data_IF_487943365407
#
_entry.id   IF_487943365407
#
_cell.length_a   1.000
_cell.length_b   1.000
_cell.length_c   1.000
_cell.angle_alpha   90.00
_cell.angle_beta   90.00
_cell.angle_gamma   90.00
#
_symmetry.space_group_name_H-M   'P 1'
#
loop_
_entity.id
_entity.type
_entity.pdbx_description
1 polymer ?
#
# COMPACT_ATOMS: atom_id res chain seq x y z
N UNK A 1 4.34 6.50 -18.87
CA UNK A 1 3.56 5.23 -18.92
C UNK A 1 4.16 4.30 -18.04
N UNK A 2 3.38 3.30 -17.54
CA UNK A 2 4.26 2.08 -16.80
C UNK A 2 5.10 1.43 -17.71
N UNK A 3 6.35 1.42 -17.32
CA UNK A 3 7.18 0.43 -18.19
C UNK A 3 6.42 -1.52 -17.51
N UNK A 4 6.42 -1.98 -18.47
CA UNK A 4 6.50 -3.62 -17.99
C UNK A 4 7.95 -3.74 -17.82
N UNK A 5 7.75 -4.87 -16.95
CA UNK A 5 8.46 -5.62 -16.68
C UNK A 5 9.06 -6.63 -17.77
N UNK A 6 10.64 -7.17 -17.59
CA UNK A 6 10.68 -8.22 -17.98
C UNK A 6 9.71 -9.50 -17.92
N UNK A 7 9.75 -10.56 -18.83
CA UNK A 7 9.69 -11.93 -18.41
C UNK A 7 9.78 -12.50 -17.00
N UNK A 8 11.32 -12.04 -16.45
CA UNK A 8 11.72 -12.30 -15.53
C UNK A 8 11.04 -11.63 -13.94
N UNK A 9 10.66 -10.58 -14.55
CA UNK A 9 10.17 -9.67 -13.40
C UNK A 9 8.75 -9.72 -13.32
N UNK A 10 8.18 -10.48 -13.62
CA UNK A 10 6.57 -10.38 -13.81
C UNK A 10 5.85 -11.11 -12.82
N UNK A 11 6.47 -12.30 -12.65
CA UNK A 11 5.92 -13.04 -10.92
C UNK A 11 6.38 -12.06 -10.07
N UNK A 12 6.80 -10.94 -10.16
CA UNK A 12 7.15 -10.06 -8.69
C UNK A 12 5.99 -8.53 -8.85
N UNK A 13 5.14 -9.24 -9.78
CA UNK A 13 3.55 -8.29 -10.11
C UNK A 13 2.80 -8.77 -9.88
N UNK A 14 1.90 -8.35 -8.77
CA UNK A 14 0.27 -8.72 -9.07
C UNK A 14 -0.59 -7.67 -8.92
N UNK A 15 -1.84 -8.23 -9.82
CA UNK A 15 -2.88 -7.45 -9.00
C UNK A 15 -3.75 -7.78 -7.91
N UNK A 16 -4.61 -6.25 -7.53
CA UNK A 16 -5.26 -6.08 -6.11
C UNK A 16 -6.56 -5.38 -6.57
N UNK A 17 -7.47 -5.89 -6.15
CA UNK A 17 -8.54 -5.27 -6.25
C UNK A 17 -9.02 -4.59 -4.88
N UNK A 18 -8.88 -2.99 -5.00
CA UNK A 18 -8.79 -2.15 -3.95
C UNK A 18 -10.39 -2.48 -3.45
N UNK A 19 -10.75 -2.58 -1.79
CA UNK A 19 -11.52 -2.59 -0.77
C UNK A 19 -11.71 -1.36 0.17
N UNK A 20 -12.86 -1.02 0.30
CA UNK A 20 -13.57 0.12 0.93
C UNK A 20 -12.84 1.39 0.30
N UNK A 21 -12.95 2.40 1.20
CA UNK A 21 -12.78 4.15 0.48
C UNK A 21 -12.05 4.72 1.52
N UNK A 22 -11.09 4.41 2.23
CA UNK A 22 -9.77 4.77 3.11
C UNK A 22 -8.75 5.96 1.78
N UNK A 23 -8.79 5.13 0.68
CA UNK A 23 -8.26 6.16 -0.27
C UNK A 23 -8.02 7.18 -1.35
N UNK A 24 -10.16 6.73 -1.27
CA UNK A 24 -10.65 8.19 -1.95
C UNK A 24 -10.27 9.36 -1.15
N UNK A 25 -10.59 10.60 -2.68
CA UNK A 25 -10.83 10.09 -3.96
C UNK A 25 -9.91 9.74 -4.95
N UNK A 26 -8.56 9.61 -4.55
CA UNK A 26 -7.68 9.08 -4.81
C UNK A 26 -7.65 7.58 -6.04
N UNK A 27 -8.04 6.81 -5.30
CA UNK A 27 -8.38 5.08 -5.49
C UNK A 27 -9.52 5.12 -4.68
N UNK A 28 -10.77 4.25 -5.43
CA UNK A 28 -11.62 4.24 -4.94
C UNK A 28 -11.97 2.62 -4.80
N UNK A 29 -12.79 2.31 -3.91
CA UNK A 29 -13.41 1.02 -3.30
C UNK A 29 -13.45 -0.15 -5.17
N UNK A 30 -12.76 -0.99 -5.35
CA UNK A 30 -13.31 -1.35 -6.89
C UNK A 30 -12.16 -1.28 -7.90
N UNK A 31 -10.69 -0.04 -7.96
CA UNK A 31 -9.94 -0.26 -8.50
C UNK A 31 -9.37 -0.98 -8.75
N UNK A 32 -8.28 -1.16 -9.65
CA UNK A 32 -7.78 -2.28 -9.64
C UNK A 32 -5.89 -1.78 -9.78
N UNK A 33 -5.48 -2.38 -8.38
CA UNK A 33 -4.07 -1.70 -8.33
C UNK A 33 -3.10 -2.89 -8.79
N UNK A 34 -1.53 -2.27 -9.53
CA UNK A 34 -0.77 -3.09 -9.87
C UNK A 34 0.17 -3.23 -8.94
N UNK A 35 0.71 -3.79 -7.90
CA UNK A 35 1.45 -4.13 -7.28
C UNK A 35 2.89 -5.00 -7.23
N UNK A 36 4.19 -4.22 -7.04
CA UNK A 36 5.08 -4.78 -7.14
C UNK A 36 5.69 -5.34 -5.80
N UNK A 37 6.06 -6.84 -5.78
CA UNK A 37 6.34 -7.42 -4.40
C UNK A 37 7.99 -6.69 -4.11
N UNK A 38 7.72 -6.04 -2.69
CA UNK A 38 8.91 -5.89 -2.24
C UNK A 38 8.69 -5.66 -0.33
N UNK A 39 9.74 -5.83 -0.34
CA UNK A 39 9.33 -5.66 1.64
C UNK A 39 9.50 -4.34 2.02
N UNK A 40 9.79 -3.62 1.30
CA UNK A 40 10.39 -2.38 1.67
C UNK A 40 9.85 -1.19 1.24
N UNK A 41 9.33 -0.28 1.47
CA UNK A 41 8.81 1.13 0.83
C UNK A 41 9.51 2.66 1.43
N UNK A 42 9.84 3.53 0.48
CA UNK A 42 9.98 4.81 0.59
C UNK A 42 9.27 5.62 1.15
N UNK A 43 9.85 6.39 1.99
CA UNK A 43 9.08 7.78 2.40
C UNK A 43 7.96 8.45 1.16
N UNK A 44 6.84 8.08 1.51
CA UNK A 44 5.80 8.79 0.86
C UNK A 44 5.34 7.53 -0.37
N UNK A 45 5.65 6.31 -0.76
CA UNK A 45 5.26 5.77 -1.49
C UNK A 45 3.74 5.17 -1.02
N UNK A 46 3.37 4.64 -1.87
CA UNK A 46 1.54 3.75 -1.63
C UNK A 46 1.88 2.36 -1.26
N UNK A 47 1.50 2.08 -0.87
CA UNK A 47 2.11 0.23 -0.26
C UNK A 47 1.00 -0.68 0.13
N UNK A 48 1.16 -2.12 -0.04
CA UNK A 48 -0.14 -2.60 0.74
C UNK A 48 1.03 -3.38 2.19
N UNK A 49 0.17 -3.46 3.17
CA UNK A 49 0.91 -3.74 3.99
C UNK A 49 0.14 -4.53 4.84
N UNK A 50 0.31 -4.94 5.49
CA UNK A 50 -0.50 -6.16 6.64
C UNK A 50 0.03 -5.94 8.32
N UNK A 51 -1.08 -5.44 9.15
CA UNK A 51 -0.31 -5.11 10.58
C UNK A 51 -1.26 -5.77 11.66
N UNK A 52 -0.46 -6.65 12.60
CA UNK A 52 -0.79 -7.38 13.52
C UNK A 52 -1.17 -8.41 12.43
N UNK A 53 -2.39 -9.07 13.15
CA UNK A 53 -3.48 -10.24 12.39
C UNK A 53 -4.58 -9.77 11.17
N UNK A 54 -4.46 -8.27 11.13
CA UNK A 54 -5.29 -8.07 10.07
C UNK A 54 -4.84 -8.60 8.85
N UNK A 55 -5.66 -7.47 7.55
CA UNK A 55 -6.13 -8.34 6.78
C UNK A 55 -4.70 -7.25 5.50
N UNK A 56 -4.53 -6.74 4.43
CA UNK A 56 -3.59 -6.20 3.91
C UNK A 56 -4.52 -5.03 3.04
N UNK A 57 -4.12 -4.16 3.57
CA UNK A 57 -4.80 -2.52 3.16
C UNK A 57 -3.46 -1.99 2.62
N UNK A 58 -4.30 -0.52 2.23
CA UNK A 58 -3.63 -0.07 1.04
C UNK A 58 -3.17 1.41 1.71
N UNK A 59 -1.78 1.46 1.88
CA UNK A 59 -2.02 2.96 2.85
C UNK A 59 -1.10 4.15 2.44
N UNK A 60 -0.69 4.71 2.34
CA UNK A 60 0.56 5.49 2.05
C UNK A 60 1.11 5.44 3.10
N UNK A 61 2.88 5.00 2.89
CA UNK A 61 3.53 4.86 3.71
C UNK A 61 4.61 6.34 3.97
N UNK A 62 4.44 6.32 5.31
CA UNK A 62 5.56 8.04 5.79
C UNK A 62 6.35 7.28 7.22
N UNK A 63 7.48 7.53 6.85
CA UNK A 63 8.39 7.55 7.62
C UNK A 63 8.58 9.06 8.43
N UNK A 64 8.25 9.11 9.90
CA UNK A 64 8.63 10.42 10.86
C UNK A 64 9.37 9.66 12.01
N UNK A 65 10.61 10.19 11.99
CA UNK A 65 11.61 9.90 12.78
C UNK A 65 11.69 7.99 13.17
N UNK A 66 11.40 7.38 14.24
CA UNK A 66 11.14 6.77 14.51
C UNK A 66 10.16 5.23 14.29
N UNK A 67 8.98 6.36 13.82
CA UNK A 67 8.00 5.66 13.66
C UNK A 67 7.68 5.28 12.13
N UNK A 68 5.87 4.79 11.85
CA UNK A 68 5.64 4.59 10.92
C UNK A 68 4.47 5.08 10.45
N UNK A 69 4.03 5.55 9.99
CA UNK A 69 2.83 6.12 9.76
C UNK A 69 1.79 5.68 8.46
N UNK A 70 1.10 4.72 8.80
CA UNK A 70 0.01 4.16 7.50
C UNK A 70 -1.35 5.41 7.04
N UNK A 71 -1.30 6.31 6.06
CA UNK A 71 -2.10 7.23 5.90
C UNK A 71 -2.93 7.17 4.97
N UNK A 72 -4.37 7.35 5.53
CA UNK A 72 -5.37 7.05 4.31
C UNK A 72 -5.37 8.31 3.58
N UNK A 73 -6.24 8.70 2.07
CA UNK A 73 -6.20 9.75 1.30
C UNK A 73 -7.38 10.34 2.03
N UNK A 74 -8.31 9.36 2.56
CA UNK A 74 -9.75 9.72 3.00
C UNK A 74 -9.45 10.54 4.34
N UNK A 75 -10.14 11.94 4.11
CA UNK A 75 -9.93 12.63 5.96
C UNK A 75 -11.14 11.78 6.55
N UNK A 76 -11.84 11.16 6.46
CA UNK A 76 -12.65 10.47 7.28
C UNK A 76 -12.44 9.57 8.11
N UNK A 77 -10.84 8.81 7.76
CA UNK A 77 -9.89 8.04 8.39
C UNK A 77 -9.19 8.57 8.99
N UNK A 78 -8.44 7.82 9.88
CA UNK A 78 -7.32 8.45 10.67
C UNK A 78 -5.92 7.93 10.01
N UNK A 79 -5.09 8.52 10.70
CA UNK A 79 -3.57 7.59 10.55
C UNK A 79 -3.22 6.78 11.67
N UNK A 80 -2.42 5.68 11.05
CA UNK A 80 -2.30 4.98 12.01
C UNK A 80 -0.90 4.40 12.28
N UNK A 81 -0.45 5.02 13.44
CA UNK A 81 1.23 5.26 13.38
C UNK A 81 1.76 3.89 14.97
N UNK A 82 2.75 3.29 14.49
CA UNK A 82 3.42 2.03 14.34
C UNK A 82 4.73 2.55 14.99
N UNK A 83 4.94 2.21 16.14
CA UNK A 83 6.24 2.51 16.31
C UNK A 83 7.31 1.40 17.91
N UNK A 84 8.33 1.40 17.62
CA UNK A 84 8.88 0.49 18.86
C UNK A 84 8.74 -0.67 18.60
N UNK A 85 8.56 -1.93 19.63
CA UNK A 85 8.17 -2.98 18.97
C UNK A 85 6.82 -3.18 18.26
N UNK A 86 5.73 -2.45 17.74
CA UNK A 86 4.86 -2.51 17.23
C UNK A 86 5.16 -2.73 15.61
N UNK A 87 6.49 -2.18 15.55
CA UNK A 87 6.71 -2.00 13.81
C UNK A 87 7.35 -3.58 13.66
N UNK A 88 7.75 -4.54 14.18
CA UNK A 88 7.49 -5.61 14.28
C UNK A 88 6.86 -6.40 13.60
N UNK A 89 5.51 -6.36 13.68
CA UNK A 89 3.91 -6.57 13.42
C UNK A 89 3.36 -6.12 12.04
N UNK A 90 4.48 -5.17 11.37
CA UNK A 90 4.47 -4.26 10.01
C UNK A 90 4.64 -5.18 9.37
N UNK A 91 4.21 -5.75 8.38
CA UNK A 91 5.05 -6.76 7.32
C UNK A 91 4.23 -5.66 5.82
N UNK A 92 5.54 -5.43 4.87
CA UNK A 92 5.03 -4.93 3.53
C UNK A 92 4.76 -6.33 2.21
N UNK A 93 3.71 -5.95 2.05
CA UNK A 93 3.36 -6.66 0.89
C UNK A 93 3.85 -6.59 -0.40
N UNK A 94 3.91 -5.13 -0.65
CA UNK A 94 4.43 -4.82 -2.05
C UNK A 94 4.24 -3.47 -2.33
N UNK A 95 4.35 -2.60 -3.21
CA UNK A 95 4.91 -1.15 -3.53
C UNK A 95 3.45 -1.46 -4.75
N UNK A 96 2.51 0.11 -4.49
CA UNK A 96 1.65 0.54 -5.33
C UNK A 96 2.34 0.91 -6.46
N UNK A 97 2.36 0.61 -7.91
CA UNK A 97 2.88 0.98 -8.85
C UNK A 97 1.94 1.67 -10.42
N UNK A 98 0.45 1.19 -10.60
CA UNK A 98 -0.03 2.05 -10.53
C UNK A 98 -1.68 1.48 -10.11
N UNK A 99 -2.62 2.43 -10.51
CA UNK A 99 -4.31 2.19 -10.41
C UNK A 99 -4.73 2.11 -11.16
N UNK A 100 -6.11 1.67 -11.83
CA UNK A 100 -7.06 2.18 -11.91
C UNK A 100 -8.32 1.87 -12.27
N UNK A 101 -9.16 2.41 -12.89
CA UNK A 101 -10.66 2.65 -12.24
C UNK A 101 -11.13 1.28 -13.26
N UNK A 102 -12.07 0.59 -12.76
CA UNK A 102 -12.48 -0.87 -13.75
C UNK A 102 -13.82 -0.57 -14.00
N UNK A 103 -14.51 0.62 -13.92
CA UNK A 103 -15.74 0.61 -14.04
C UNK A 103 -16.03 1.89 -15.25
#
# INVERSE_FOLDING_TARGET
GTEYASVKDRQNYFYLVVKGDSMEPRISDGDLALIHRQNTLDNGDLGVMVYGDGNGTLKKYIQRGNAVVLHPFNPDYEDLIIRGEELDHLYIAGKVVESKATG
#
